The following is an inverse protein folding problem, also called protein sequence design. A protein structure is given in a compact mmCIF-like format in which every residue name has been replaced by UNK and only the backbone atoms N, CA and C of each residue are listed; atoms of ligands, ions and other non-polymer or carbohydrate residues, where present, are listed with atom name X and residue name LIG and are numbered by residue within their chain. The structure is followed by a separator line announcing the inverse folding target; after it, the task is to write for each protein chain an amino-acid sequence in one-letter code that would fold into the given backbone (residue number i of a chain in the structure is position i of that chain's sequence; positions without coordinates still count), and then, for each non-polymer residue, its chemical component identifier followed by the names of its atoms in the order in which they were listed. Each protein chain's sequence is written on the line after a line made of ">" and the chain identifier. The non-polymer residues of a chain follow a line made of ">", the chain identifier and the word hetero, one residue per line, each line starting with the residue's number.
data_IF_875802027931
#
_entry.id   IF_875802027931
#
_cell.length_a   1.000
_cell.length_b   1.000
_cell.length_c   1.000
_cell.angle_alpha   90.00
_cell.angle_beta   90.00
_cell.angle_gamma   90.00
#
_symmetry.space_group_name_H-M   'P 1'
#
loop_
_entity.id
_entity.type
_entity.pdbx_description
1 polymer ?
#
# COMPACT_ATOMS: atom_id res chain seq x y z
N UNK A 1 0.07 7.74 -4.65
CA UNK A 1 0.69 7.38 -5.74
C UNK A 1 1.75 7.40 -4.63
N UNK A 2 3.14 6.36 -5.11
CA UNK A 2 4.33 6.15 -4.71
C UNK A 2 5.45 5.40 -6.12
N UNK A 3 6.43 6.05 -6.10
CA UNK A 3 7.57 6.00 -6.89
C UNK A 3 7.85 4.41 -7.05
N UNK A 4 7.78 3.56 -8.14
CA UNK A 4 8.06 2.17 -8.74
C UNK A 4 9.62 2.24 -9.34
N UNK A 5 9.62 1.19 -9.71
CA UNK A 5 10.98 0.89 -10.37
C UNK A 5 11.03 1.43 -11.93
N UNK A 6 9.77 1.17 -13.12
CA UNK A 6 9.25 1.57 -14.14
C UNK A 6 8.62 2.54 -13.48
N UNK A 7 7.90 2.98 -13.08
CA UNK A 7 7.08 4.19 -13.04
C UNK A 7 5.83 4.62 -11.73
N UNK A 8 5.01 5.13 -11.98
CA UNK A 8 4.17 5.78 -10.76
C UNK A 8 3.32 4.22 -10.11
N UNK A 9 3.55 3.68 -9.17
CA UNK A 9 2.21 3.05 -8.57
C UNK A 9 1.26 3.22 -8.03
N UNK A 10 -0.03 3.29 -8.44
CA UNK A 10 -1.45 3.93 -7.65
C UNK A 10 -2.09 2.43 -7.73
N UNK A 11 -2.25 2.73 -5.87
CA UNK A 11 -3.30 2.14 -5.28
C UNK A 11 -4.04 2.58 -4.94
N UNK A 12 -5.66 1.77 -4.78
CA UNK A 12 -6.87 1.94 -4.14
C UNK A 12 -7.21 1.42 -2.65
N UNK A 13 -7.42 1.54 -2.04
CA UNK A 13 -7.50 1.64 -0.66
C UNK A 13 -9.33 1.41 -0.37
N UNK A 14 -9.34 0.52 0.79
CA UNK A 14 -10.78 0.16 1.20
C UNK A 14 -10.35 0.31 2.87
N UNK A 15 -11.00 1.48 3.18
CA UNK A 15 -10.91 1.72 4.85
C UNK A 15 -12.26 1.61 5.33
N UNK A 16 -12.20 0.84 6.41
CA UNK A 16 -13.67 0.19 7.24
C UNK A 16 -13.71 1.74 8.13
N UNK A 17 -14.80 2.23 8.02
CA UNK A 17 -15.15 3.33 9.43
C UNK A 17 -16.21 2.23 9.97
N UNK A 18 -16.50 3.04 11.43
CA UNK A 18 -15.48 3.73 12.56
C UNK A 18 -13.91 3.50 12.69
N UNK A 19 -13.94 1.99 12.80
CA UNK A 19 -12.36 1.33 13.18
C UNK A 19 -11.20 2.19 12.26
N UNK A 20 -11.33 3.04 11.12
CA UNK A 20 -9.93 3.32 10.50
C UNK A 20 -8.99 2.44 9.97
N UNK A 21 -9.94 1.54 9.76
CA UNK A 21 -8.70 0.37 9.37
C UNK A 21 -9.08 -0.31 7.81
N UNK A 22 -7.81 -0.49 6.88
CA UNK A 22 -7.73 -1.01 6.15
C UNK A 22 -8.53 -2.37 5.61
N UNK A 23 -9.79 -2.96 5.22
CA UNK A 23 -9.89 -3.63 4.62
C UNK A 23 -9.47 -4.13 3.37
N UNK A 24 -8.74 -3.96 2.71
CA UNK A 24 -7.85 -4.17 1.71
C UNK A 24 -7.32 -3.42 0.63
N UNK A 25 -6.25 -3.36 0.05
CA UNK A 25 -5.70 -2.74 -0.91
C UNK A 25 -5.45 -3.09 -2.75
N UNK A 26 -5.79 -2.71 -3.68
CA UNK A 26 -5.32 -3.33 -4.72
C UNK A 26 -4.52 -2.44 -5.49
N UNK A 27 -3.58 -2.50 -6.56
CA UNK A 27 -2.65 -1.95 -7.62
C UNK A 27 -4.00 -1.59 -8.85
N UNK A 28 -4.02 0.02 -9.01
CA UNK A 28 -4.68 0.26 -9.84
C UNK A 28 -3.72 0.49 -11.36
N UNK A 29 -2.70 1.54 -10.89
CA UNK A 29 -1.96 1.41 -12.16
C UNK A 29 -0.43 0.85 -11.68
N UNK A 30 0.20 0.68 -12.60
CA UNK A 30 1.59 0.21 -12.48
C UNK A 30 2.27 0.42 -13.70
N UNK A 31 3.57 0.36 -13.91
CA UNK A 31 4.82 0.16 -15.37
C UNK A 31 5.38 -0.95 -14.99
N UNK A 32 5.75 -1.44 -13.48
CA UNK A 32 6.28 -2.58 -13.51
C UNK A 32 6.66 -3.65 -14.22
N UNK A 33 7.84 -4.10 -14.54
CA UNK A 33 8.07 -5.45 -15.11
C UNK A 33 7.21 -6.82 -14.88
N UNK A 34 6.46 -6.77 -15.25
CA UNK A 34 5.68 -8.11 -15.39
C UNK A 34 6.20 -9.49 -14.33
N UNK A 35 7.39 -9.82 -14.65
CA UNK A 35 7.80 -11.02 -14.08
C UNK A 35 8.55 -10.75 -12.97
N UNK A 36 8.23 -9.65 -12.16
CA UNK A 36 9.35 -9.38 -11.38
C UNK A 36 8.28 -8.45 -10.28
N UNK A 37 8.42 -6.70 -10.55
CA UNK A 37 7.59 -5.93 -9.53
C UNK A 37 5.95 -6.43 -9.74
N UNK A 38 5.47 -6.60 -11.28
CA UNK A 38 4.10 -6.67 -11.41
C UNK A 38 3.55 -7.99 -10.47
N UNK A 39 4.63 -8.78 -10.13
CA UNK A 39 4.01 -10.16 -9.51
C UNK A 39 3.57 -9.75 -8.37
N UNK A 40 4.55 -8.63 -7.82
CA UNK A 40 4.26 -8.09 -6.10
C UNK A 40 2.85 -7.80 -5.95
N UNK A 41 2.77 -6.84 -7.47
CA UNK A 41 1.44 -5.89 -7.29
C UNK A 41 -0.04 -6.22 -7.22
N UNK A 42 0.38 -7.84 -8.05
CA UNK A 42 -1.14 -8.62 -8.04
C UNK A 42 -0.80 -9.72 -6.77
N UNK A 43 -0.21 -9.51 -6.32
CA UNK A 43 0.29 -10.62 -5.27
C UNK A 43 -0.89 -10.65 -4.55
N UNK A 44 -1.77 -11.70 -4.36
CA UNK A 44 -3.03 -11.55 -2.59
C UNK A 44 -2.31 -11.65 -1.53
N UNK A 45 -1.10 -12.26 -1.51
CA UNK A 45 -0.51 -12.54 -0.14
C UNK A 45 0.28 -11.39 0.33
N UNK A 46 0.69 -10.75 -1.01
CA UNK A 46 1.58 -9.70 -0.31
C UNK A 46 0.51 -8.16 -0.23
N UNK A 47 -0.44 -8.45 -1.06
CA UNK A 47 -1.63 -6.84 -0.94
C UNK A 47 -2.07 -7.21 0.34
N UNK A 48 -2.43 -8.91 0.78
CA UNK A 48 -3.75 -8.97 1.71
C UNK A 48 -2.95 -8.56 3.48
N UNK A 49 -1.58 -8.42 3.19
CA UNK A 49 -0.98 -8.15 4.34
C UNK A 49 -1.07 -6.81 4.77
N UNK A 50 -1.31 -5.93 4.02
CA UNK A 50 -2.29 -4.48 4.76
C UNK A 50 -3.39 -4.42 5.20
N UNK A 51 -4.47 -5.82 5.10
CA UNK A 51 -5.70 -5.90 5.96
C UNK A 51 -5.17 -5.70 7.33
N UNK A 52 -6.52 -4.63 8.11
CA UNK A 52 -6.52 -4.69 9.35
C UNK A 52 -5.64 -4.39 9.93
N UNK A 53 -4.80 -3.18 9.33
CA UNK A 53 -3.97 -2.20 9.66
C UNK A 53 -4.87 -1.06 9.78
N UNK A 54 -4.11 -0.22 10.78
CA UNK A 54 -4.89 1.16 10.63
C UNK A 54 -3.86 2.29 10.17
N UNK A 55 -4.58 3.28 10.37
CA UNK A 55 -4.15 4.94 9.70
C UNK A 55 -2.43 5.35 10.63
N UNK A 56 -2.50 4.38 12.18
CA UNK A 56 -1.38 4.79 13.02
C UNK A 56 -0.17 3.66 12.86
N UNK A 57 -0.88 2.60 12.02
CA UNK A 57 0.66 1.40 11.78
C UNK A 57 1.85 2.26 10.87
N UNK A 58 3.00 1.64 10.94
CA UNK A 58 3.82 1.96 10.47
C UNK A 58 4.09 0.76 9.06
N UNK A 59 3.61 1.75 7.99
CA UNK A 59 3.57 0.81 6.94
C UNK A 59 4.57 0.32 6.04
N UNK A 60 5.83 0.88 6.77
CA UNK A 60 7.00 0.37 5.59
C UNK A 60 7.40 -1.26 5.93
N UNK A 61 8.43 -1.55 5.35
CA UNK A 61 8.62 -3.00 4.87
C UNK A 61 9.59 -3.10 6.37
N UNK A 62 9.26 -4.52 6.75
CA UNK A 62 9.76 -5.17 7.66
C UNK A 62 11.40 -4.98 7.91
N UNK A 63 12.14 -5.11 6.66
CA UNK A 63 13.57 -4.53 6.90
C UNK A 63 14.09 -3.57 7.39
N UNK A 64 13.04 -2.47 7.14
CA UNK A 64 13.08 -1.10 7.84
C UNK A 64 12.45 -0.89 8.79
N UNK A 65 12.05 -1.90 9.99
CA UNK A 65 11.64 -1.76 11.20
C UNK A 65 9.77 -1.48 10.70
N UNK A 66 9.08 -1.84 9.57
CA UNK A 66 7.83 -1.59 9.67
C UNK A 66 6.58 -2.81 9.41
N UNK A 67 6.02 -2.83 8.96
CA UNK A 67 4.63 -4.17 9.24
C UNK A 67 4.55 -4.86 8.30
N UNK A 68 5.41 -4.63 7.32
CA UNK A 68 4.82 -5.41 6.24
C UNK A 68 6.02 -6.14 5.27
N UNK A 69 5.87 -7.52 5.24
CA UNK A 69 7.26 -8.17 4.48
C UNK A 69 7.12 -7.99 3.26
N UNK A 70 8.45 -7.49 2.26
CA UNK A 70 8.40 -7.25 1.38
C UNK A 70 8.45 -8.53 0.35
N UNK A 71 8.06 -8.18 -1.01
CA UNK A 71 8.19 -9.82 -1.73
C UNK A 71 9.41 -9.62 -2.45
N UNK A 72 9.96 -10.88 -2.69
CA UNK A 72 11.15 -11.30 -2.39
C UNK A 72 11.61 -11.32 -4.34
N UNK A 73 12.22 -10.63 -4.42
CA UNK A 73 12.90 -10.57 -6.02
C UNK A 73 12.22 -8.79 -6.47
N UNK A 74 11.16 -8.38 -5.23
CA UNK A 74 11.19 -6.93 -6.04
C UNK A 74 10.76 -6.06 -4.95
N UNK A 75 11.86 -5.97 -4.03
CA UNK A 75 11.92 -4.75 -3.00
C UNK A 75 11.59 -3.70 -3.19
N UNK A 76 11.99 -2.69 -4.76
CA UNK A 76 11.38 -1.51 -5.42
C UNK A 76 10.17 -1.66 -4.85
N UNK A 77 9.07 -2.23 -5.55
CA UNK A 77 7.80 -2.06 -5.99
C UNK A 77 7.11 -2.47 -4.68
N UNK A 78 7.91 -2.98 -3.73
CA UNK A 78 7.18 -3.44 -2.41
C UNK A 78 7.18 -2.07 -1.90
N UNK A 79 8.24 -1.38 -1.52
CA UNK A 79 8.18 0.08 -1.21
C UNK A 79 7.69 0.80 -1.54
N UNK A 80 7.54 0.94 -2.86
CA UNK A 80 6.38 1.42 -3.96
C UNK A 80 5.20 1.41 -3.57
N UNK A 81 4.44 -0.27 -3.57
CA UNK A 81 3.00 -0.15 -2.63
C UNK A 81 2.93 0.53 -0.95
N UNK A 82 4.20 0.09 -0.18
CA UNK A 82 3.92 0.41 0.98
C UNK A 82 3.85 2.28 1.15
N UNK A 83 5.04 2.97 0.75
CA UNK A 83 4.74 4.63 0.28
C UNK A 83 3.04 4.61 0.03
N UNK A 84 2.74 4.68 -1.11
CA UNK A 84 1.53 4.60 -2.23
C UNK A 84 0.69 4.36 -0.85
N UNK A 85 0.56 3.32 -0.10
CA UNK A 85 -0.81 3.43 0.60
C UNK A 85 -0.41 4.13 2.12
N UNK A 86 0.68 4.31 2.85
CA UNK A 86 1.12 5.32 4.09
C UNK A 86 0.91 6.84 3.27
N UNK A 87 1.17 7.14 2.13
CA UNK A 87 0.11 8.67 1.83
C UNK A 87 -1.26 8.41 1.21
N UNK A 88 -1.57 7.48 1.06
CA UNK A 88 -2.72 7.63 1.28
C UNK A 88 -3.85 7.61 2.51
N UNK A 89 -3.07 6.91 3.58
CA UNK A 89 -3.72 7.03 4.51
C UNK A 89 -3.49 8.45 5.60
N UNK A 90 -2.73 8.83 5.37
CA UNK A 90 -1.98 10.33 5.77
C UNK A 90 -3.26 11.76 4.88
N UNK A 91 -3.79 11.46 3.58
CA UNK A 91 -4.53 11.81 3.21
C UNK A 91 -5.86 11.61 3.39
N UNK A 92 -6.25 10.16 4.27
CA UNK A 92 -7.70 9.94 4.74
C UNK A 92 -8.00 10.71 6.15
N UNK A 93 -6.46 10.71 6.82
CA UNK A 93 -6.67 11.14 7.94
C UNK A 93 -6.77 12.86 7.72
N UNK A 94 -6.45 13.50 6.77
CA UNK A 94 -6.27 14.63 6.77
C UNK A 94 -7.68 15.41 6.14
N UNK A 95 -8.13 14.34 5.69
CA UNK A 95 -9.84 14.70 4.92
C UNK A 95 -11.04 14.21 5.59
N UNK A 96 -10.60 13.47 6.82
CA UNK A 96 -11.92 12.01 6.97
C UNK A 96 -13.13 13.47 7.61
N UNK A 97 -12.89 14.43 8.20
CA UNK A 97 -14.14 15.06 8.72
C UNK A 97 -14.82 15.81 7.47
N UNK A 98 -14.26 15.53 6.04
CA UNK A 98 -14.65 16.37 4.99
C UNK A 98 -15.93 15.03 4.70
N UNK A 99 -14.72 13.33 4.47
CA UNK A 99 -15.23 12.49 3.67
C UNK A 99 -16.62 11.88 4.86
N UNK A 100 -16.69 12.07 6.23
CA UNK A 100 -17.69 11.68 6.97
C UNK A 100 -18.84 12.76 7.07
N UNK A 101 -18.59 13.78 7.27
CA UNK A 101 -19.50 14.72 7.47
C UNK A 101 -20.45 15.14 6.53
#
# INVERSE_FOLDING_TARGET
>A
YGGGFEGNVGIMMAVKIPDEVLDGIAATTHSETPSVGGVALNSPDFMGQFKGKSVGDNFALSSGGGAINGYSGATVSSEAATRAVTSGMEIFKKFKSEILG
#
